data_IF_003219595790
#
_entry.id   IF_003219595790
#
_cell.length_a   1.000
_cell.length_b   1.000
_cell.length_c   1.000
_cell.angle_alpha   90.00
_cell.angle_beta   90.00
_cell.angle_gamma   90.00
#
_symmetry.space_group_name_H-M   'P 1'
#
loop_
_entity.id
_entity.type
_entity.pdbx_description
1 polymer ?
#
# COMPACT_ATOMS: atom_id res chain seq x y z
N UNK A 1 6.65 22.74 -1.90
CA UNK A 1 6.86 24.17 -2.65
C UNK A 1 8.43 24.76 -2.99
N UNK A 2 9.51 24.48 -2.02
CA UNK A 2 11.09 24.46 -2.68
C UNK A 2 11.42 23.96 -3.92
N UNK A 3 10.70 22.51 -4.05
CA UNK A 3 11.16 21.80 -5.22
C UNK A 3 10.76 22.60 -6.32
N UNK A 4 9.92 23.14 -6.43
CA UNK A 4 9.27 23.51 -7.84
C UNK A 4 10.17 24.98 -8.21
N UNK A 5 10.97 25.38 -7.44
CA UNK A 5 11.68 26.80 -7.96
C UNK A 5 12.80 26.37 -8.24
N UNK A 6 13.42 24.89 -7.51
CA UNK A 6 14.72 24.43 -8.02
C UNK A 6 14.94 23.81 -9.41
N UNK A 7 13.39 23.30 -9.25
CA UNK A 7 13.06 22.93 -10.61
C UNK A 7 13.06 23.48 -12.11
N UNK A 8 12.66 24.76 -12.11
CA UNK A 8 12.39 25.89 -12.90
C UNK A 8 13.30 26.36 -13.13
N UNK A 9 14.25 26.37 -12.24
CA UNK A 9 15.73 27.31 -12.39
C UNK A 9 16.93 26.43 -13.15
N UNK A 10 16.89 25.17 -12.66
CA UNK A 10 17.39 24.14 -13.35
C UNK A 10 17.03 24.00 -14.92
N UNK A 11 15.39 24.22 -15.14
CA UNK A 11 14.93 24.18 -16.62
C UNK A 11 15.71 25.61 -17.31
N UNK A 12 15.22 26.45 -16.48
CA UNK A 12 15.43 27.78 -16.94
C UNK A 12 17.49 27.58 -17.13
N UNK A 13 18.44 26.91 -16.41
CA UNK A 13 19.47 27.02 -16.41
C UNK A 13 20.06 26.23 -17.97
N UNK A 14 19.29 25.46 -18.05
CA UNK A 14 19.72 24.00 -19.02
C UNK A 14 19.23 24.64 -20.07
N UNK A 15 17.72 25.29 -20.23
CA UNK A 15 17.04 26.16 -21.67
C UNK A 15 18.15 27.37 -22.23
N UNK A 16 19.21 28.14 -20.93
CA UNK A 16 19.93 29.38 -21.25
C UNK A 16 21.13 28.75 -21.92
N UNK A 17 21.76 27.66 -21.63
CA UNK A 17 22.98 27.10 -21.55
C UNK A 17 23.00 26.16 -23.08
N UNK A 18 21.92 25.72 -22.92
CA UNK A 18 21.63 24.90 -24.24
C UNK A 18 21.37 25.46 -25.70
N UNK A 19 20.51 26.23 -25.25
CA UNK A 19 19.25 26.96 -26.18
C UNK A 19 19.93 28.65 -26.80
N UNK A 20 20.47 29.07 -25.57
CA UNK A 20 20.35 30.54 -25.82
C UNK A 20 21.57 31.11 -25.99
N UNK A 21 22.62 30.66 -25.20
CA UNK A 21 24.32 30.43 -25.10
C UNK A 21 24.77 30.69 -26.72
N UNK A 22 24.33 29.39 -27.19
CA UNK A 22 25.19 28.85 -28.90
C UNK A 22 24.30 29.68 -29.65
N UNK A 23 22.81 30.45 -30.13
CA UNK A 23 22.21 30.90 -30.36
C UNK A 23 22.41 32.22 -30.64
N UNK A 24 22.71 32.58 -29.28
CA UNK A 24 23.92 34.27 -29.16
C UNK A 24 24.94 34.14 -30.25
N UNK A 25 25.92 33.42 -29.65
CA UNK A 25 27.52 33.20 -30.24
C UNK A 25 27.28 33.13 -31.49
N UNK A 26 26.36 32.60 -32.51
CA UNK A 26 26.30 32.01 -33.53
C UNK A 26 25.57 33.28 -34.29
N UNK A 27 25.01 34.46 -33.31
CA UNK A 27 24.02 34.90 -34.22
C UNK A 27 25.27 36.04 -34.24
N UNK A 28 25.82 36.71 -33.02
CA UNK A 28 27.16 37.32 -33.39
C UNK A 28 28.32 36.76 -34.54
N UNK A 29 28.29 35.91 -35.08
CA UNK A 29 29.21 35.86 -36.01
C UNK A 29 28.34 35.89 -37.37
N UNK A 30 26.90 36.86 -37.62
CA UNK A 30 26.76 37.09 -38.83
C UNK A 30 26.20 36.41 -39.68
N UNK A 31 25.39 36.50 -40.43
CA UNK A 31 24.67 35.78 -41.46
C UNK A 31 25.18 35.33 -41.95
N UNK A 32 26.22 35.73 -42.39
CA UNK A 32 28.01 34.77 -43.08
C UNK A 32 28.52 33.78 -43.05
N UNK A 33 28.76 33.48 -41.46
CA UNK A 33 29.41 33.14 -40.41
C UNK A 33 29.48 31.29 -40.43
N UNK A 34 28.30 30.99 -41.16
CA UNK A 34 27.86 29.45 -41.45
C UNK A 34 29.20 29.13 -42.51
N UNK A 35 29.81 29.86 -43.61
CA UNK A 35 31.01 29.14 -44.26
C UNK A 35 32.11 28.93 -43.59
N UNK A 36 31.91 30.02 -42.47
CA UNK A 36 33.77 30.38 -41.63
C UNK A 36 33.54 29.18 -40.57
N UNK A 37 32.67 28.50 -40.28
CA UNK A 37 32.86 27.24 -39.01
C UNK A 37 32.86 25.89 -39.48
N UNK A 38 33.88 25.69 -39.30
CA UNK A 38 34.23 24.24 -39.30
C UNK A 38 33.89 22.80 -39.46
N UNK A 39 33.19 22.12 -40.00
CA UNK A 39 32.70 20.85 -40.20
C UNK A 39 32.86 20.76 -38.53
N UNK A 40 33.85 20.06 -38.26
CA UNK A 40 33.70 19.71 -36.35
C UNK A 40 33.26 20.55 -35.40
N UNK A 41 32.82 21.80 -35.30
CA UNK A 41 31.93 22.76 -34.64
C UNK A 41 30.93 22.61 -34.60
N UNK A 42 30.20 22.60 -36.12
CA UNK A 42 29.09 22.57 -36.55
C UNK A 42 28.50 20.97 -35.66
N UNK A 43 28.97 19.96 -35.50
CA UNK A 43 28.71 18.66 -35.15
C UNK A 43 28.59 18.62 -33.63
N UNK A 44 30.07 19.36 -33.07
CA UNK A 44 30.29 19.78 -31.82
C UNK A 44 29.05 20.28 -31.17
N UNK A 45 28.10 21.51 -31.90
CA UNK A 45 27.35 22.01 -31.52
C UNK A 45 26.03 21.84 -31.73
N UNK A 46 25.73 20.62 -32.45
CA UNK A 46 24.54 19.71 -33.13
C UNK A 46 24.25 18.62 -31.65
N UNK A 47 25.33 18.83 -30.81
CA UNK A 47 24.73 17.97 -29.77
C UNK A 47 24.03 18.19 -28.83
N UNK A 48 23.57 19.81 -28.99
CA UNK A 48 22.62 20.83 -28.42
C UNK A 48 20.97 20.60 -29.58
N UNK A 49 20.38 19.91 -28.41
CA UNK A 49 19.05 19.85 -29.49
C UNK A 49 18.32 20.78 -30.37
N UNK A 50 18.94 22.06 -29.48
CA UNK A 50 18.15 23.36 -29.75
C UNK A 50 18.71 23.40 -31.26
N UNK A 51 20.48 23.24 -31.35
CA UNK A 51 21.65 23.70 -32.24
C UNK A 51 21.98 22.54 -33.44
N UNK A 52 21.16 21.21 -33.33
CA UNK A 52 21.23 20.57 -33.96
C UNK A 52 19.71 20.69 -35.17
N UNK A 53 18.91 21.57 -34.47
CA UNK A 53 17.68 22.12 -35.28
C UNK A 53 18.21 23.44 -36.02
N UNK A 54 18.85 23.74 -35.39
CA UNK A 54 19.72 24.87 -36.37
C UNK A 54 20.25 24.73 -37.73
N UNK A 55 20.85 24.08 -37.16
CA UNK A 55 22.15 23.31 -38.49
C UNK A 55 21.01 22.53 -39.07
N UNK A 56 20.26 21.99 -38.71
CA UNK A 56 19.02 21.03 -39.73
C UNK A 56 18.62 22.29 -40.82
N UNK A 57 17.75 22.95 -40.10
CA UNK A 57 17.22 24.47 -40.88
C UNK A 57 18.23 24.64 -41.68
N UNK A 58 18.94 25.12 -41.55
CA UNK A 58 20.19 26.04 -42.70
C UNK A 58 20.62 25.10 -43.89
N UNK A 59 21.23 23.77 -43.19
CA UNK A 59 21.24 22.94 -44.57
C UNK A 59 20.23 22.55 -45.67
N UNK A 60 18.97 22.37 -44.78
CA UNK A 60 17.27 22.49 -45.41
C UNK A 60 17.64 24.04 -46.38
N UNK A 61 17.44 25.39 -46.21
CA UNK A 61 17.38 26.50 -46.70
C UNK A 61 18.19 26.17 -47.97
N UNK A 62 19.40 25.72 -47.34
CA UNK A 62 20.51 25.14 -48.93
C UNK A 62 19.80 24.50 -49.83
N UNK A 63 19.47 23.42 -49.59
CA UNK A 63 18.98 22.15 -50.88
C UNK A 63 18.10 22.98 -51.34
N UNK A 64 17.46 23.70 -50.45
CA UNK A 64 15.87 24.45 -51.69
C UNK A 64 16.82 25.65 -52.15
N UNK A 65 17.86 26.30 -51.96
CA UNK A 65 18.43 27.44 -52.87
C UNK A 65 19.01 26.63 -53.96
N UNK A 66 19.85 25.93 -53.49
CA UNK A 66 20.86 25.26 -54.65
C UNK A 66 20.35 23.91 -55.42
N UNK A 67 19.32 23.13 -55.06
CA UNK A 67 19.07 21.80 -55.78
C UNK A 67 17.39 21.76 -56.29
N UNK A 68 17.30 21.71 -57.66
CA UNK A 68 15.97 21.92 -57.88
C UNK A 68 14.84 20.81 -57.34
N UNK A 69 15.17 19.83 -57.02
CA UNK A 69 14.81 18.84 -56.26
C UNK A 69 14.54 19.22 -55.08
N UNK A 70 15.18 19.80 -54.30
CA UNK A 70 15.32 20.24 -52.52
C UNK A 70 16.18 18.58 -52.19
N UNK A 71 15.38 19.07 -51.03
CA UNK A 71 16.04 17.56 -49.85
C UNK A 71 15.25 16.61 -49.57
N UNK A 72 15.46 15.41 -50.73
CA UNK A 72 15.29 14.12 -50.92
C UNK A 72 16.12 13.07 -50.17
N UNK A 73 14.86 11.57 -49.71
CA UNK A 73 15.74 10.50 -49.30
C UNK A 73 17.47 10.17 -50.04
N UNK A 74 16.87 10.44 -51.04
CA UNK A 74 18.14 9.96 -52.04
C UNK A 74 19.20 11.30 -51.95
N UNK A 75 18.84 11.96 -51.75
CA UNK A 75 20.46 13.21 -51.32
C UNK A 75 20.63 13.84 -49.98
N UNK A 76 19.71 12.55 -48.89
CA UNK A 76 19.98 13.22 -48.02
C UNK A 76 21.80 12.89 -46.98
N UNK A 77 22.31 12.02 -47.26
CA UNK A 77 23.96 11.97 -47.84
C UNK A 77 24.79 12.44 -48.54
N UNK A 78 24.17 13.64 -49.25
CA UNK A 78 25.11 14.20 -50.27
C UNK A 78 25.38 15.76 -49.30
N UNK A 79 26.13 16.89 -50.38
CA UNK A 79 26.76 18.15 -49.76
C UNK A 79 25.53 18.83 -50.30
N UNK A 80 24.94 20.04 -49.78
CA UNK A 80 23.76 21.19 -50.50
C UNK A 80 24.66 21.71 -51.24
N UNK A 81 25.97 22.42 -50.80
CA UNK A 81 26.48 23.21 -51.76
C UNK A 81 27.92 22.85 -51.52
N UNK A 82 29.16 23.28 -52.43
CA UNK A 82 30.59 23.28 -52.41
C UNK A 82 30.69 24.79 -52.16
N UNK A 83 30.84 24.96 -50.96
CA UNK A 83 32.10 24.31 -49.86
C UNK A 83 31.49 23.76 -48.68
N UNK A 84 30.09 23.53 -48.48
CA UNK A 84 29.76 22.95 -47.28
C UNK A 84 30.22 21.41 -46.78
N UNK A 85 30.58 21.63 -45.68
CA UNK A 85 31.83 20.65 -44.66
C UNK A 85 30.75 19.35 -44.69
N UNK A 86 29.29 19.43 -43.95
CA UNK A 86 28.60 18.36 -43.47
C UNK A 86 27.17 18.21 -44.04
N UNK A 87 26.91 17.11 -44.04
CA UNK A 87 25.71 16.42 -44.69
C UNK A 87 24.57 16.46 -43.33
N UNK A 88 23.39 16.70 -43.93
CA UNK A 88 22.11 16.41 -43.46
C UNK A 88 21.70 15.44 -42.42
N UNK A 89 22.35 14.01 -43.03
CA UNK A 89 22.19 13.19 -42.37
C UNK A 89 23.03 13.05 -40.91
N UNK A 90 24.09 13.52 -40.85
CA UNK A 90 25.45 13.58 -40.25
C UNK A 90 24.75 14.52 -38.52
N UNK A 91 23.82 15.93 -39.11
CA UNK A 91 23.11 16.28 -38.27
C UNK A 91 22.15 15.70 -37.40
N UNK A 92 21.47 15.33 -38.01
CA UNK A 92 20.38 14.78 -38.22
C UNK A 92 20.95 12.98 -37.01
N UNK A 93 21.63 12.29 -37.62
CA UNK A 93 22.23 11.49 -36.55
C UNK A 93 22.90 12.06 -35.50
N UNK A 94 23.50 12.97 -35.20
CA UNK A 94 24.08 13.51 -34.11
C UNK A 94 23.41 14.09 -33.23
N UNK A 95 22.07 14.77 -33.82
CA UNK A 95 20.64 14.70 -32.65
C UNK A 95 20.15 13.92 -32.61
N UNK A 96 19.89 13.01 -32.70
CA UNK A 96 18.98 11.54 -32.71
C UNK A 96 19.26 10.89 -31.70
N UNK A 97 21.07 10.48 -31.83
CA UNK A 97 21.67 9.78 -30.74
C UNK A 97 22.01 10.68 -29.20
N UNK A 98 22.44 11.82 -29.04
CA UNK A 98 22.36 12.63 -28.32
C UNK A 98 20.90 12.93 -27.05
N UNK A 99 19.80 13.10 -28.24
CA UNK A 99 18.49 13.29 -27.83
C UNK A 99 18.40 11.34 -26.79
N UNK A 100 18.47 10.58 -27.40
CA UNK A 100 18.39 9.10 -26.44
C UNK A 100 18.98 9.22 -25.36
N UNK A 101 20.33 9.67 -25.76
CA UNK A 101 21.53 9.33 -24.47
C UNK A 101 20.73 10.67 -23.62
N UNK A 102 20.48 12.08 -23.66
CA UNK A 102 19.88 12.41 -23.27
C UNK A 102 18.60 12.13 -22.02
N UNK A 103 17.40 11.61 -22.89
CA UNK A 103 16.07 11.17 -22.20
C UNK A 103 16.83 9.83 -21.42
N UNK A 104 17.43 9.57 -22.03
CA UNK A 104 17.95 8.10 -20.67
C UNK A 104 18.55 8.61 -19.75
N UNK A 105 19.74 9.80 -19.71
CA UNK A 105 20.14 10.30 -18.32
C UNK A 105 18.74 10.68 -17.57
N UNK A 106 18.05 11.64 -17.97
CA UNK A 106 16.74 12.21 -17.61
C UNK A 106 16.17 11.13 -17.01
N UNK A 107 15.92 9.90 -17.61
CA UNK A 107 15.04 9.02 -16.59
C UNK A 107 15.46 8.68 -15.96
N UNK A 108 16.97 8.85 -15.77
CA UNK A 108 18.03 7.74 -15.07
C UNK A 108 17.63 8.93 -13.54
N UNK A 109 17.95 10.04 -14.12
CA UNK A 109 18.15 11.29 -12.95
C UNK A 109 16.94 11.40 -12.02
N UNK A 110 15.41 11.79 -13.18
CA UNK A 110 14.04 11.63 -12.38
C UNK A 110 14.17 11.00 -11.34
N UNK A 111 14.39 9.15 -12.45
CA UNK A 111 13.93 8.21 -11.22
C UNK A 111 14.83 7.92 -10.21
N UNK A 112 16.35 8.34 -9.92
CA UNK A 112 17.18 8.33 -8.74
C UNK A 112 16.87 9.75 -7.54
N UNK A 113 16.67 11.09 -8.10
CA UNK A 113 16.52 12.11 -7.39
C UNK A 113 14.89 12.86 -7.57
N UNK A 114 14.44 12.16 -7.08
CA UNK A 114 12.63 13.06 -7.63
C UNK A 114 12.74 14.07 -7.83
N UNK A 115 12.41 15.25 -8.46
CA UNK A 115 12.23 16.58 -8.38
C UNK A 115 10.74 16.37 -7.81
N UNK A 116 9.87 15.75 -7.74
CA UNK A 116 8.98 16.05 -7.56
C UNK A 116 8.21 14.90 -6.32
N UNK A 117 7.07 14.56 -6.44
CA UNK A 117 5.93 13.40 -5.23
C UNK A 117 6.69 12.01 -5.90
N UNK A 118 7.65 11.48 -5.06
CA UNK A 118 8.01 10.17 -5.63
C UNK A 118 8.89 9.65 -4.88
N UNK A 119 9.47 8.37 -4.67
CA UNK A 119 10.16 7.95 -3.78
C UNK A 119 11.48 7.36 -4.68
N UNK A 120 12.37 8.29 -3.99
CA UNK A 120 13.99 7.70 -4.97
C UNK A 120 14.15 6.24 -4.79
N UNK A 121 14.73 6.09 -5.83
CA UNK A 121 15.04 4.90 -6.26
C UNK A 121 16.76 4.60 -6.02
N UNK A 122 17.09 3.78 -5.43
CA UNK A 122 18.61 3.46 -5.36
C UNK A 122 19.49 3.69 -6.87
N UNK A 123 20.67 4.06 -7.41
CA UNK A 123 21.43 4.30 -7.83
C UNK A 123 21.72 3.22 -9.10
N UNK A 124 21.17 2.04 -8.70
CA UNK A 124 21.83 0.98 -9.16
C UNK A 124 20.03 0.14 -9.45
N UNK A 125 19.23 0.28 -9.72
CA UNK A 125 17.68 0.40 -9.67
C UNK A 125 17.24 -0.08 -10.81
N UNK A 126 18.12 0.26 -11.92
CA UNK A 126 18.30 -0.23 -13.53
C UNK A 126 18.83 -1.77 -13.49
N UNK A 127 19.70 -2.35 -13.21
CA UNK A 127 19.91 -3.70 -12.73
C UNK A 127 19.45 -4.49 -11.67
N UNK A 128 18.33 -3.82 -10.47
CA UNK A 128 18.04 -4.55 -9.67
C UNK A 128 16.46 -4.62 -9.61
N UNK A 129 15.64 -5.75 -9.34
CA UNK A 129 14.48 -5.77 -9.77
C UNK A 129 14.09 -6.02 -7.99
N UNK A 130 13.32 -4.29 -7.58
CA UNK A 130 12.68 -4.51 -5.92
C UNK A 130 14.06 -4.86 -5.20
N UNK A 131 15.27 -4.28 -5.35
CA UNK A 131 16.59 -4.53 -4.94
C UNK A 131 17.27 -5.87 -4.68
N UNK A 132 16.50 -6.56 -5.83
CA UNK A 132 17.10 -7.92 -6.02
C UNK A 132 18.17 -8.17 -7.43
N UNK A 133 19.18 -8.18 -7.38
CA UNK A 133 20.45 -8.12 -8.85
C UNK A 133 19.28 -8.94 -9.66
N UNK A 134 19.88 -8.77 -11.34
CA UNK A 134 18.50 -9.09 -12.27
C UNK A 134 18.97 -11.13 -12.32
N UNK A 135 20.32 -11.44 -12.10
CA UNK A 135 21.02 -12.81 -12.12
C UNK A 135 20.41 -13.53 -10.83
N UNK A 136 19.74 -13.11 -9.52
CA UNK A 136 18.86 -14.24 -8.22
C UNK A 136 17.77 -13.77 -8.64
N UNK A 137 16.82 -13.30 -9.61
CA UNK A 137 15.42 -12.74 -9.80
C UNK A 137 15.31 -13.84 -9.99
N UNK A 138 15.53 -14.81 -10.81
CA UNK A 138 15.16 -16.05 -11.54
C UNK A 138 14.95 -17.26 -10.44
N UNK A 139 16.10 -17.26 -9.29
CA UNK A 139 16.01 -18.31 -8.73
C UNK A 139 14.81 -17.67 -7.72
N UNK A 140 14.91 -16.44 -6.85
CA UNK A 140 14.05 -16.43 -5.57
C UNK A 140 11.96 -16.09 -6.55
N UNK A 141 12.58 -15.75 -7.89
CA UNK A 141 11.10 -16.37 -8.18
C UNK A 141 10.38 -17.46 -8.42
N UNK A 142 11.15 -18.55 -8.78
CA UNK A 142 10.84 -20.00 -8.55
C UNK A 142 10.28 -20.32 -6.84
N UNK A 143 11.24 -20.12 -5.95
CA UNK A 143 10.74 -20.03 -4.29
C UNK A 143 9.61 -19.38 -3.75
N UNK A 144 9.17 -18.29 -4.31
CA UNK A 144 8.29 -17.28 -3.92
C UNK A 144 7.27 -17.90 -4.90
N UNK A 145 6.80 -18.22 -6.18
CA UNK A 145 5.66 -19.52 -6.93
C UNK A 145 5.38 -20.16 -5.97
N UNK A 146 6.37 -21.08 -5.62
CA UNK A 146 6.27 -22.08 -4.56
C UNK A 146 5.91 -22.09 -3.60
N UNK A 147 6.26 -20.78 -2.72
CA UNK A 147 5.50 -20.68 -1.14
C UNK A 147 4.30 -19.90 -1.25
N UNK A 148 3.89 -19.35 -2.38
CA UNK A 148 2.51 -18.79 -2.48
C UNK A 148 1.38 -19.47 -3.15
N UNK A 149 2.10 -21.27 -3.35
CA UNK A 149 1.19 -22.21 -3.74
C UNK A 149 0.73 -21.65 -5.63
N UNK A 150 1.48 -21.23 -6.09
CA UNK A 150 1.27 -20.53 -7.51
C UNK A 150 1.53 -21.47 -9.04
N UNK A 151 2.44 -22.24 -8.59
CA UNK A 151 3.09 -22.92 -9.30
C UNK A 151 2.85 -23.49 -10.34
N UNK A 152 1.33 -24.47 -10.36
CA UNK A 152 0.92 -25.09 -11.64
C UNK A 152 0.17 -23.65 -12.79
N UNK A 153 -0.06 -22.01 -11.97
CA UNK A 153 -0.30 -21.42 -13.31
C UNK A 153 0.62 -20.65 -13.31
N UNK A 154 2.44 -20.87 -13.23
CA UNK A 154 3.38 -20.45 -14.39
C UNK A 154 2.99 -19.49 -15.37
N UNK A 155 2.20 -20.80 -16.33
CA UNK A 155 2.41 -20.27 -17.60
C UNK A 155 1.10 -19.54 -17.87
N UNK A 156 0.16 -19.11 -16.86
CA UNK A 156 -1.30 -18.28 -16.96
C UNK A 156 -1.30 -17.06 -17.20
N UNK A 157 -1.42 -16.13 -18.09
CA UNK A 157 -1.27 -14.59 -17.86
C UNK A 157 -2.48 -14.05 -16.68
N UNK A 158 -1.60 -13.12 -15.88
CA UNK A 158 -2.16 -12.36 -14.54
C UNK A 158 -3.59 -12.26 -14.95
N UNK A 159 -4.07 -11.72 -15.78
CA UNK A 159 -5.63 -11.53 -16.61
C UNK A 159 -6.50 -12.24 -16.36
N UNK A 160 -6.20 -13.60 -16.99
CA UNK A 160 -7.19 -15.25 -16.76
C UNK A 160 -6.81 -15.58 -14.98
N UNK A 161 -6.34 -15.14 -14.72
CA UNK A 161 -6.28 -15.90 -12.86
C UNK A 161 -7.03 -15.28 -12.09
N UNK A 162 -7.91 -16.16 -11.45
CA UNK A 162 -8.58 -16.01 -10.77
C UNK A 162 -9.09 -14.88 -9.70
N UNK A 163 -9.56 -14.05 -8.95
CA UNK A 163 -9.65 -13.09 -8.30
C UNK A 163 -8.96 -13.05 -7.39
N UNK A 164 -8.96 -14.40 -6.49
CA UNK A 164 -8.70 -14.93 -5.13
C UNK A 164 -6.85 -15.16 -5.50
N UNK A 165 -6.49 -15.59 -6.98
CA UNK A 165 -5.20 -16.42 -7.17
C UNK A 165 -4.78 -14.73 -7.76
N UNK A 166 -4.72 -13.73 -8.13
CA UNK A 166 -4.55 -12.34 -8.99
C UNK A 166 -4.30 -12.15 -7.11
N UNK A 167 -4.77 -11.73 -5.97
CA UNK A 167 -4.54 -11.50 -4.79
C UNK A 167 -3.55 -11.92 -4.36
N UNK A 168 -3.37 -13.56 -4.13
CA UNK A 168 -2.26 -13.91 -4.21
C UNK A 168 -0.56 -13.59 -4.92
N UNK A 169 -0.68 -13.21 -6.16
CA UNK A 169 -0.03 -12.99 -7.15
C UNK A 169 0.33 -11.62 -6.51
N UNK A 170 0.04 -10.77 -6.12
CA UNK A 170 -0.16 -9.85 -5.28
C UNK A 170 0.82 -9.42 -4.37
N UNK A 171 0.52 -10.07 -3.94
CA UNK A 171 1.13 -10.44 -1.85
C UNK A 171 2.32 -11.07 -2.55
N UNK A 172 2.73 -12.12 -3.16
CA UNK A 172 3.75 -12.60 -3.76
C UNK A 172 4.68 -11.57 -3.78
N UNK A 173 4.27 -10.33 -5.09
CA UNK A 173 4.70 -9.15 -5.62
C UNK A 173 5.79 -8.74 -4.76
N UNK A 174 4.38 -8.67 -3.59
CA UNK A 174 4.49 -7.51 -2.16
C UNK A 174 5.79 -7.99 -1.88
N UNK A 175 6.20 -9.39 -1.42
CA UNK A 175 6.87 -9.74 -0.72
C UNK A 175 8.63 -10.05 -1.56
N UNK A 176 8.39 -10.11 -2.91
CA UNK A 176 9.48 -10.00 -3.65
C UNK A 176 10.30 -9.19 -3.01
N UNK A 177 12.04 -9.03 -3.22
CA UNK A 177 12.63 -8.48 -2.33
C UNK A 177 13.01 -8.51 -1.12
N UNK A 178 12.33 -9.16 -0.35
CA UNK A 178 12.69 -9.20 1.28
C UNK A 178 12.32 -8.26 1.80
N UNK A 179 11.29 -7.14 1.80
CA UNK A 179 10.93 -5.38 2.06
C UNK A 179 10.97 -6.17 3.82
N UNK A 180 11.62 -4.38 4.55
CA UNK A 180 11.56 -4.82 5.83
C UNK A 180 10.25 -4.25 6.44
N UNK A 181 9.55 -3.69 5.52
CA UNK A 181 7.83 -3.26 5.65
C UNK A 181 7.01 -3.75 4.78
N UNK A 182 5.89 -4.40 5.12
CA UNK A 182 4.95 -4.26 4.05
C UNK A 182 3.53 -3.90 4.70
N UNK A 183 3.07 -3.21 3.27
CA UNK A 183 1.43 -2.63 4.14
C UNK A 183 0.74 -3.17 2.72
N UNK A 184 -0.62 -4.10 3.11
CA UNK A 184 -1.23 -4.89 2.60
C UNK A 184 -2.78 -4.11 2.92
N UNK A 185 -3.51 -3.91 1.83
CA UNK A 185 -5.05 -2.97 2.24
C UNK A 185 -6.08 -4.33 1.96
N UNK A 186 -6.53 -4.82 2.73
CA UNK A 186 -7.44 -6.00 2.53
C UNK A 186 -7.37 -7.08 1.58
N UNK A 187 -6.27 -7.79 2.11
CA UNK A 187 -5.75 -9.01 1.40
C UNK A 187 -6.68 -10.28 0.93
N UNK A 188 -7.22 -10.62 1.94
CA UNK A 188 -8.01 -11.53 1.62
C UNK A 188 -9.25 -11.71 1.38
N UNK A 189 -9.56 -10.42 0.78
CA UNK A 189 -11.30 -9.77 0.29
C UNK A 189 -11.54 -10.90 -1.06
N UNK A 190 -12.76 -10.96 -1.19
CA UNK A 190 -12.98 -12.12 -2.16
C UNK A 190 -11.76 -13.13 -2.79
N UNK A 191 -11.60 -13.94 -1.39
CA UNK A 191 -11.07 -14.80 -1.36
C UNK A 191 -11.96 -15.79 -1.18
N UNK A 192 -12.18 -17.21 -1.42
CA UNK A 192 -12.45 -18.63 -1.20
C UNK A 192 -12.12 -18.76 0.27
N UNK A 193 -12.71 -19.35 1.39
CA UNK A 193 -12.36 -19.92 2.52
C UNK A 193 -11.20 -20.97 2.46
N UNK A 194 -10.59 -21.59 1.83
CA UNK A 194 -9.26 -22.21 1.66
C UNK A 194 -8.41 -21.64 1.49
N UNK A 195 -8.59 -20.56 -0.01
CA UNK A 195 -7.98 -19.40 -0.31
C UNK A 195 -7.48 -18.36 0.56
N UNK A 196 -7.96 -18.30 2.10
CA UNK A 196 -8.04 -17.12 2.65
C UNK A 196 -7.12 -18.05 3.48
N UNK A 197 -7.19 -19.36 4.35
CA UNK A 197 -6.10 -20.34 5.03
C UNK A 197 -4.97 -20.10 4.51
N UNK A 198 -4.84 -20.41 3.21
CA UNK A 198 -3.24 -20.29 2.97
C UNK A 198 -2.72 -19.27 2.56
N UNK A 199 -3.69 -17.54 2.21
CA UNK A 199 -3.06 -16.52 2.53
C UNK A 199 -2.58 -16.41 4.01
N UNK A 200 -2.97 -16.61 4.86
CA UNK A 200 -2.72 -16.27 6.27
C UNK A 200 -1.96 -17.31 6.60
N UNK A 201 -1.89 -18.53 6.57
CA UNK A 201 -0.78 -19.17 6.44
C UNK A 201 1.00 -18.42 6.15
N UNK A 202 0.61 -18.34 5.07
CA UNK A 202 1.76 -17.21 3.98
C UNK A 202 1.87 -15.92 5.02
N UNK A 203 0.91 -14.96 5.42
CA UNK A 203 1.39 -13.87 5.91
C UNK A 203 2.10 -14.61 7.69
N UNK A 204 1.49 -15.40 8.17
CA UNK A 204 2.12 -15.61 9.30
C UNK A 204 4.15 -15.91 8.91
N UNK A 205 4.30 -17.00 8.06
CA UNK A 205 5.43 -17.07 7.51
C UNK A 205 6.47 -16.01 7.46
N UNK A 206 5.77 -14.82 6.66
CA UNK A 206 6.42 -13.41 6.47
C UNK A 206 6.49 -12.87 7.55
N UNK A 207 6.08 -12.54 8.75
CA UNK A 207 6.07 -11.47 9.88
C UNK A 207 7.12 -12.03 10.65
N UNK A 208 7.69 -13.36 10.60
CA UNK A 208 8.71 -13.55 11.10
C UNK A 208 10.09 -12.50 10.49
N UNK A 209 10.17 -12.23 9.23
CA UNK A 209 11.28 -11.66 8.49
C UNK A 209 11.02 -10.03 8.26
N UNK A 210 9.73 -9.77 8.52
CA UNK A 210 9.53 -8.27 8.05
C UNK A 210 8.38 -7.65 9.20
N UNK A 211 8.15 -6.24 9.22
CA UNK A 211 6.73 -5.81 9.97
C UNK A 211 5.83 -6.01 8.92
N UNK A 212 4.92 -6.23 9.00
CA UNK A 212 3.44 -6.44 8.30
C UNK A 212 2.29 -5.68 8.95
N UNK A 213 1.77 -4.49 7.96
CA UNK A 213 0.96 -3.78 8.19
C UNK A 213 -0.52 -4.11 7.00
N UNK A 214 -1.43 -4.41 7.82
CA UNK A 214 -2.86 -4.68 7.49
C UNK A 214 -3.83 -4.20 7.76
N UNK A 215 -5.09 -4.09 6.85
CA UNK A 215 -5.89 -3.76 6.91
C UNK A 215 -6.79 -4.58 6.70
N UNK A 216 -8.48 -5.00 7.44
CA UNK A 216 -9.34 -6.08 7.16
C UNK A 216 -10.37 -5.55 8.08
N UNK A 217 -11.87 -5.93 7.25
CA UNK A 217 -12.68 -5.84 7.52
C UNK A 217 -13.10 -7.26 8.07
N UNK A 218 -12.33 -8.26 8.29
CA UNK A 218 -12.61 -9.67 8.62
C UNK A 218 -12.33 -9.84 10.13
N UNK A 219 -12.98 -9.77 11.44
CA UNK A 219 -12.09 -9.67 12.51
C UNK A 219 -11.71 -10.99 13.00
N UNK A 220 -11.89 -11.86 12.28
CA UNK A 220 -11.33 -13.33 12.27
C UNK A 220 -10.05 -13.40 11.85
N UNK A 221 -9.49 -12.76 10.88
CA UNK A 221 -8.22 -12.61 9.99
C UNK A 221 -7.85 -11.64 11.18
N UNK A 222 -7.91 -10.51 11.96
CA UNK A 222 -7.09 -9.57 12.75
C UNK A 222 -6.86 -10.22 13.85
N UNK A 223 -7.83 -11.22 14.47
CA UNK A 223 -7.56 -11.82 15.80
C UNK A 223 -6.51 -13.08 15.54
N UNK A 224 -6.25 -13.96 14.28
CA UNK A 224 -5.57 -14.65 14.20
C UNK A 224 -3.99 -14.46 13.29
N UNK A 225 -3.89 -13.18 13.02
CA UNK A 225 -3.11 -12.44 12.58
C UNK A 225 -2.37 -11.42 12.95
N UNK A 226 -3.06 -10.78 13.94
CA UNK A 226 -2.51 -9.27 14.43
C UNK A 226 -2.53 -9.98 15.98
N UNK A 227 -0.63 -9.13 16.14
CA UNK A 227 0.24 -9.36 17.00
C UNK A 227 -0.56 -7.69 18.12
N UNK A 228 -0.94 -6.95 17.31
CA UNK A 228 -1.58 -5.45 17.76
C UNK A 228 -2.72 -5.52 16.94
N UNK A 229 -3.75 -5.01 17.19
CA UNK A 229 -5.09 -4.25 16.85
C UNK A 229 -5.50 -3.09 16.66
N UNK A 230 -5.25 -2.00 15.86
CA UNK A 230 -6.01 -0.74 16.05
C UNK A 230 -7.34 -0.78 15.86
N UNK A 231 -8.77 -0.34 16.23
CA UNK A 231 -9.61 -0.26 15.64
C UNK A 231 -9.72 1.45 15.49
N UNK A 232 -10.31 1.83 14.04
CA UNK A 232 -10.48 3.23 13.73
C UNK A 232 -11.90 3.33 13.59
N UNK A 233 -12.40 4.61 14.05
CA UNK A 233 -13.47 5.39 13.52
C UNK A 233 -13.83 6.96 13.45
N UNK A 234 -14.49 7.16 12.39
CA UNK A 234 -14.56 8.61 12.82
C UNK A 234 -12.97 8.62 12.29
N UNK A 235 -12.06 8.45 11.11
CA UNK A 235 -10.80 8.93 11.15
C UNK A 235 -9.86 9.16 12.27
N UNK A 236 -10.05 8.68 13.47
CA UNK A 236 -9.17 8.26 14.36
C UNK A 236 -9.23 7.20 14.93
N UNK A 237 -8.11 6.61 15.37
CA UNK A 237 -7.84 5.47 16.36
C UNK A 237 -8.70 5.76 17.57
N UNK A 238 -9.26 4.96 17.75
CA UNK A 238 -10.22 4.47 19.24
C UNK A 238 -9.52 3.57 20.97
N UNK A 239 -8.99 2.67 19.95
CA UNK A 239 -8.44 1.47 20.74
C UNK A 239 -7.27 0.99 19.99
N UNK A 240 -6.54 0.63 20.97
CA UNK A 240 -5.22 -0.64 20.24
C UNK A 240 -4.66 -1.03 21.32
N UNK A 241 -4.38 -2.14 20.84
CA UNK A 241 -3.59 -3.39 21.80
C UNK A 241 -3.72 -4.77 21.62
N UNK A 242 -3.00 -5.77 22.02
CA UNK A 242 -3.42 -7.29 21.60
C UNK A 242 -5.03 -7.45 21.47
N UNK A 243 -5.06 -8.64 20.53
CA UNK A 243 -6.25 -8.93 20.40
C UNK A 243 -6.97 -9.61 22.03
N UNK A 244 -6.10 -10.15 22.42
CA UNK A 244 -6.28 -10.39 24.45
C UNK A 244 -6.35 -9.61 25.05
N UNK A 245 -5.81 -8.38 24.91
CA UNK A 245 -6.26 -7.24 25.59
C UNK A 245 -7.09 -6.76 25.19
N UNK A 246 -7.45 -6.26 24.17
CA UNK A 246 -8.81 -5.78 23.84
C UNK A 246 -10.17 -6.46 24.38
N UNK A 247 -9.89 -8.03 24.09
CA UNK A 247 -11.35 -8.72 24.71
C UNK A 247 -11.01 -8.76 25.98
N UNK A 248 -10.09 -8.69 27.18
CA UNK A 248 -10.55 -8.17 28.03
C UNK A 248 -11.01 -7.24 28.84
N UNK A 249 -10.26 -5.68 27.71
CA UNK A 249 -10.65 -4.42 28.63
C UNK A 249 -11.83 -4.40 27.86
N UNK A 250 -12.79 -4.38 26.78
CA UNK A 250 -13.74 -4.22 26.45
C UNK A 250 -14.81 -5.39 26.31
N UNK A 251 -14.44 -6.33 26.28
CA UNK A 251 -15.22 -7.69 26.52
C UNK A 251 -15.76 -8.07 27.91
N UNK A 252 -17.10 -8.23 27.46
CA UNK A 252 -17.87 -8.75 28.73
C UNK A 252 -17.49 -10.28 29.21
N UNK A 253 -16.42 -10.65 28.60
CA UNK A 253 -15.85 -12.38 29.51
C UNK A 253 -16.09 -13.56 28.35
N UNK A 254 -17.06 -14.38 28.80
CA UNK A 254 -17.78 -15.57 28.75
C UNK A 254 -19.01 -15.06 28.94
N UNK A 255 -19.42 -15.72 27.49
CA UNK A 255 -20.80 -16.07 27.12
C UNK A 255 -21.14 -17.22 27.46
N UNK A 256 -22.08 -17.38 28.14
CA UNK A 256 -23.34 -18.57 28.54
C UNK A 256 -24.57 -18.79 27.63
N UNK A 257 -24.50 -19.35 26.53
CA UNK A 257 -25.58 -19.81 25.78
C UNK A 257 -26.22 -21.12 26.42
N UNK A 258 -27.86 -20.94 27.00
CA UNK A 258 -28.92 -22.23 27.24
C UNK A 258 -29.84 -22.09 26.60
N UNK A 259 -30.06 -23.26 25.97
CA UNK A 259 -30.91 -23.99 25.47
C UNK A 259 -32.17 -24.49 26.48
N UNK A 260 -33.51 -24.04 26.02
CA UNK A 260 -34.31 -24.03 27.08
C UNK A 260 -35.52 -24.90 27.19
N UNK A 261 -35.92 -26.24 27.66
CA UNK A 261 -37.31 -26.44 27.23
C UNK A 261 -38.39 -26.01 27.78
N UNK A 262 -39.38 -26.36 27.29
CA UNK A 262 -41.27 -25.76 27.56
C UNK A 262 -41.05 -25.20 29.20
N UNK A 263 -40.60 -25.66 30.10
CA UNK A 263 -40.92 -25.67 31.47
C UNK A 263 -39.37 -25.57 31.96
N UNK A 264 -39.05 -24.36 31.22
CA UNK A 264 -37.13 -23.62 32.12
C UNK A 264 -37.46 -22.77 33.17
N UNK A 265 -36.93 -22.96 34.15
CA UNK A 265 -36.26 -21.73 35.15
C UNK A 265 -35.47 -20.74 35.17
N UNK A 266 -35.95 -20.13 34.43
CA UNK A 266 -34.70 -18.76 34.21
C UNK A 266 -33.93 -18.16 35.25
N UNK A 267 -34.97 -18.32 36.27
CA UNK A 267 -34.59 -17.16 38.20
C UNK A 267 -33.76 -18.41 38.60
N UNK A 268 -34.11 -19.42 38.43
CA UNK A 268 -33.37 -20.60 39.21
C UNK A 268 -31.50 -20.81 38.53
N UNK A 269 -31.53 -20.72 37.48
CA UNK A 269 -30.23 -20.45 35.99
C UNK A 269 -29.74 -19.26 36.68
N UNK A 270 -29.93 -18.63 36.66
CA UNK A 270 -30.04 -16.97 37.16
C UNK A 270 -29.03 -17.09 38.25
N UNK A 271 -29.74 -17.38 39.42
CA UNK A 271 -29.09 -17.87 40.89
C UNK A 271 -28.33 -18.47 41.49
N UNK A 272 -28.26 -19.29 40.25
CA UNK A 272 -27.19 -20.63 40.10
C UNK A 272 -25.86 -19.81 39.76
N UNK A 273 -26.35 -19.24 38.60
CA UNK A 273 -24.75 -18.50 37.27
C UNK A 273 -24.14 -17.63 38.62
N UNK A 274 -25.03 -16.63 39.63
CA UNK A 274 -24.81 -15.77 40.41
C UNK A 274 -24.19 -16.48 41.65
N UNK A 275 -24.13 -17.12 41.74
CA UNK A 275 -23.39 -18.53 42.89
C UNK A 275 -21.87 -18.49 42.52
N UNK A 276 -21.49 -18.97 41.32
CA UNK A 276 -19.96 -18.92 40.31
C UNK A 276 -19.70 -17.24 39.80
N UNK A 277 -20.37 -16.86 39.11
CA UNK A 277 -20.12 -15.90 38.71
C UNK A 277 -21.07 -14.56 38.90
N UNK A 278 -20.50 -13.62 40.07
CA UNK A 278 -21.22 -12.58 40.53
C UNK A 278 -21.93 -11.53 40.11
N UNK A 279 -21.06 -11.42 38.78
CA UNK A 279 -21.13 -10.49 37.97
C UNK A 279 -22.16 -10.70 36.69
N UNK A 280 -22.60 -12.33 36.71
CA UNK A 280 -23.18 -12.48 36.21
C UNK A 280 -24.71 -11.82 35.33
N UNK A 281 -24.88 -11.50 34.29
CA UNK A 281 -26.21 -10.24 33.73
C UNK A 281 -26.68 -11.34 32.81
N UNK A 282 -27.93 -11.54 32.70
CA UNK A 282 -29.03 -11.63 31.44
C UNK A 282 -28.83 -11.15 29.91
N UNK A 283 -28.48 -11.40 29.02
CA UNK A 283 -28.61 -10.03 27.95
C UNK A 283 -29.57 -10.49 27.17
N UNK A 284 -29.90 -11.82 26.95
CA UNK A 284 -31.23 -11.90 25.91
C UNK A 284 -31.78 -13.27 26.52
N UNK A 285 -32.92 -12.87 25.97
CA UNK A 285 -34.19 -13.87 26.75
C UNK A 285 -34.97 -14.16 25.65
N UNK A 286 -35.18 -15.41 24.95
CA UNK A 286 -35.74 -15.54 24.03
C UNK A 286 -36.61 -16.79 24.20
N UNK A 287 -37.75 -17.28 23.11
CA UNK A 287 -38.75 -18.63 23.89
C UNK A 287 -37.81 -19.78 24.21
N UNK A 288 -36.58 -19.83 23.24
CA UNK A 288 -35.74 -21.04 23.12
C UNK A 288 -34.37 -20.95 23.45
N UNK A 289 -34.00 -20.05 23.76
CA UNK A 289 -32.62 -19.56 24.38
C UNK A 289 -32.65 -18.62 25.12
N UNK A 290 -31.61 -18.45 26.63
CA UNK A 290 -31.67 -17.41 27.05
C UNK A 290 -29.44 -17.07 26.92
N UNK A 291 -29.06 -15.78 26.86
CA UNK A 291 -27.70 -15.50 26.90
C UNK A 291 -27.36 -14.85 27.95
N UNK A 292 -26.52 -15.34 28.99
CA UNK A 292 -26.02 -14.96 30.09
C UNK A 292 -24.13 -14.85 29.88
N UNK A 293 -24.25 -13.05 30.22
CA UNK A 293 -22.91 -12.48 30.24
C UNK A 293 -22.25 -13.00 32.01
N UNK A 294 -21.57 -13.85 31.87
CA UNK A 294 -20.82 -13.82 33.28
C UNK A 294 -19.38 -13.45 34.16
N UNK A 295 -18.98 -12.12 33.06
CA UNK A 295 -18.44 -11.59 33.42
C UNK A 295 -16.71 -12.10 33.10
N UNK A 296 -15.64 -11.49 33.55
CA UNK A 296 -14.39 -12.01 33.12
C UNK A 296 -14.01 -13.19 34.63
N UNK A 297 -14.26 -14.46 34.33
CA UNK A 297 -14.55 -15.46 35.16
C UNK A 297 -12.48 -15.25 35.50
N UNK A 298 -11.97 -15.20 36.37
CA UNK A 298 -10.31 -15.12 36.71
C UNK A 298 -9.87 -16.44 36.91
N UNK A 299 -10.73 -18.02 36.67
CA UNK A 299 -10.49 -19.14 37.06
C UNK A 299 -10.77 -20.19 35.98
N UNK A 300 -10.06 -21.20 35.53
CA UNK A 300 -10.83 -22.20 34.73
C UNK A 300 -10.94 -22.95 35.74
N UNK A 301 -10.77 -23.24 37.18
CA UNK A 301 -11.21 -24.46 38.08
C UNK A 301 -12.62 -24.35 37.91
N UNK A 302 -12.83 -22.66 38.34
CA UNK A 302 -14.24 -22.47 38.66
C UNK A 302 -15.45 -22.24 37.40
N UNK A 303 -15.15 -22.16 36.41
CA UNK A 303 -16.22 -22.95 35.17
C UNK A 303 -16.31 -24.41 34.96
N UNK A 304 -15.34 -25.15 35.23
CA UNK A 304 -15.34 -26.60 35.39
C UNK A 304 -16.66 -27.06 36.20
N UNK A 305 -16.24 -26.31 38.10
CA UNK A 305 -17.46 -27.04 38.51
C UNK A 305 -18.85 -26.21 38.55
N UNK A 306 -18.95 -24.90 38.13
CA UNK A 306 -20.22 -23.94 37.52
C UNK A 306 -20.81 -25.09 36.53
N UNK A 307 -19.75 -25.03 35.30
CA UNK A 307 -20.95 -26.93 34.51
C UNK A 307 -21.32 -28.14 35.16
N UNK A 308 -20.59 -28.50 36.18
CA UNK A 308 -20.95 -30.01 36.64
C UNK A 308 -22.19 -29.48 37.80
N UNK A 309 -22.26 -28.05 38.16
CA UNK A 309 -23.52 -27.84 38.75
C UNK A 309 -24.60 -27.79 37.98
N UNK A 310 -24.43 -26.84 37.02
CA UNK A 310 -25.49 -26.87 36.08
C UNK A 310 -25.64 -27.98 35.06
N UNK A 311 -24.82 -29.03 34.88
CA UNK A 311 -25.48 -30.95 34.80
C UNK A 311 -25.86 -31.31 35.37
N UNK A 312 -25.81 -31.22 36.85
CA UNK A 312 -26.77 -32.05 38.00
C UNK A 312 -28.05 -31.19 38.19
N UNK A 313 -28.31 -30.10 37.71
CA UNK A 313 -29.24 -29.83 38.14
C UNK A 313 -29.87 -29.24 36.59
N UNK A 314 -30.07 -29.76 35.62
CA UNK A 314 -30.41 -29.63 34.45
C UNK A 314 -31.62 -29.89 34.37
N UNK A 315 -31.94 -31.58 34.63
CA UNK A 315 -33.42 -31.67 34.34
C UNK A 315 -34.66 -30.53 35.18
N UNK A 316 -34.00 -30.12 36.11
CA UNK A 316 -34.95 -29.43 37.39
C UNK A 316 -35.24 -28.15 36.96
N UNK A 317 -34.01 -27.97 36.26
CA UNK A 317 -33.91 -26.70 35.60
C UNK A 317 -34.44 -26.68 34.22
N UNK A 318 -34.65 -27.42 33.41
CA UNK A 318 -35.25 -27.38 32.14
C UNK A 318 -34.28 -26.69 31.41
N UNK A 319 -32.60 -27.54 31.60
CA UNK A 319 -31.79 -27.36 30.15
C UNK A 319 -31.69 -28.13 29.03
N UNK A 320 -31.67 -27.92 28.32
CA UNK A 320 -31.67 -29.18 26.94
C UNK A 320 -30.03 -28.66 26.82
N UNK A 321 -28.98 -27.80 26.23
CA UNK A 321 -28.18 -27.97 25.96
C UNK A 321 -27.29 -26.19 26.20
N UNK A 322 -26.30 -26.60 26.82
CA UNK A 322 -25.74 -24.82 27.04
C UNK A 322 -23.95 -25.11 26.38
N UNK A 323 -23.80 -23.88 25.81
CA UNK A 323 -22.75 -23.56 25.08
C UNK A 323 -22.02 -22.53 25.98
N UNK A 324 -20.82 -22.45 25.96
CA UNK A 324 -19.59 -21.37 26.29
C UNK A 324 -18.77 -20.72 25.39
N UNK A 325 -19.46 -19.40 24.99
CA UNK A 325 -18.69 -18.79 23.64
C UNK A 325 -17.81 -17.45 24.93
N UNK A 326 -16.42 -17.19 24.19
CA UNK A 326 -15.69 -16.20 24.62
C UNK A 326 -16.03 -14.87 23.61
N UNK A 327 -16.17 -13.94 24.22
CA UNK A 327 -16.40 -12.68 23.58
C UNK A 327 -15.17 -12.50 22.13
N UNK A 328 -15.72 -12.47 21.39
CA UNK A 328 -15.17 -11.97 20.18
C UNK A 328 -14.65 -10.62 19.82
N UNK A 329 -13.57 -10.27 18.88
CA UNK A 329 -13.59 -9.33 18.09
C UNK A 329 -14.66 -8.17 17.36
N UNK A 330 -15.77 -8.84 17.64
CA UNK A 330 -17.30 -8.43 16.91
C UNK A 330 -17.79 -7.56 18.40
N UNK A 331 -17.59 -8.24 19.45
CA UNK A 331 -18.39 -7.86 20.38
C UNK A 331 -17.16 -6.44 21.50
N UNK A 332 -16.14 -6.51 21.03
CA UNK A 332 -15.09 -5.65 21.06
C UNK A 332 -15.40 -4.37 20.25
N UNK A 333 -15.46 -4.43 19.31
CA UNK A 333 -16.17 -3.37 18.23
C UNK A 333 -17.80 -2.87 18.14
N UNK A 334 -18.52 -3.89 18.34
CA UNK A 334 -19.74 -3.18 18.91
C UNK A 334 -19.93 -2.22 20.39
N UNK A 335 -19.15 -2.41 21.17
CA UNK A 335 -18.90 -2.09 22.91
C UNK A 335 -18.03 -0.49 22.31
N UNK A 336 -16.61 -0.64 21.59
CA UNK A 336 -16.30 0.97 21.24
C UNK A 336 -16.87 1.64 20.52
N UNK A 337 -18.26 1.29 19.88
CA UNK A 337 -19.30 1.97 18.81
C UNK A 337 -20.31 2.55 19.88
N UNK A 338 -20.80 1.83 20.79
CA UNK A 338 -21.27 2.12 21.73
C UNK A 338 -21.00 3.06 22.46
N UNK A 339 -19.63 3.37 22.71
CA UNK A 339 -19.17 4.28 24.47
C UNK A 339 -18.60 5.57 23.28
N UNK A 340 -18.62 5.16 21.89
CA UNK A 340 -18.46 6.20 21.25
C UNK A 340 -19.23 7.74 21.10
N UNK A 341 -20.83 6.74 21.14
CA UNK A 341 -22.14 6.85 20.90
C UNK A 341 -22.73 7.99 22.24
N UNK A 342 -22.06 7.35 23.65
CA UNK A 342 -22.37 8.05 24.82
C UNK A 342 -21.55 9.30 24.66
N UNK A 343 -20.11 9.15 24.31
CA UNK A 343 -19.77 10.31 24.50
C UNK A 343 -19.65 11.37 23.36
N UNK A 344 -20.05 11.45 22.27
CA UNK A 344 -20.77 12.54 21.15
C UNK A 344 -22.11 12.58 21.68
N UNK A 345 -22.95 11.89 22.62
CA UNK A 345 -24.10 12.55 23.39
C UNK A 345 -23.27 13.61 24.59
N UNK A 346 -22.48 13.29 25.25
CA UNK A 346 -22.36 13.95 26.50
C UNK A 346 -21.50 15.58 26.09
N UNK A 347 -20.90 15.36 24.97
CA UNK A 347 -20.03 16.13 24.36
C UNK A 347 -21.12 17.23 23.15
N UNK A 348 -22.00 16.86 22.79
CA UNK A 348 -22.92 17.66 22.69
C UNK A 348 -24.22 18.01 23.74
N UNK A 349 -24.46 17.60 24.54
CA UNK A 349 -24.64 18.04 25.82
C UNK A 349 -24.38 19.10 26.95
N UNK A 350 -22.66 18.99 26.84
CA UNK A 350 -21.30 19.85 27.18
C UNK A 350 -21.54 20.73 26.41
N UNK A 351 -21.48 20.90 24.95
CA UNK A 351 -21.47 22.33 24.11
C UNK A 351 -22.94 22.64 24.45
N UNK A 352 -23.74 22.38 24.96
CA UNK A 352 -25.30 23.09 25.43
C UNK A 352 -24.81 23.52 26.87
N UNK A 353 -24.40 23.34 27.42
CA UNK A 353 -23.80 23.76 29.12
C UNK A 353 -22.59 24.21 29.17
N UNK A 354 -22.32 25.73 29.00
CA UNK A 354 -21.26 25.79 28.65
C UNK A 354 -20.21 25.78 29.57
N UNK A 355 -19.12 25.06 29.77
CA UNK A 355 -18.01 24.96 30.47
C UNK A 355 -16.73 24.44 29.93
N UNK A 356 -16.21 25.00 28.49
CA UNK A 356 -15.14 24.28 28.17
C UNK A 356 -13.68 23.53 29.09
N UNK A 357 -13.92 22.35 29.82
CA UNK A 357 -12.77 21.88 30.10
C UNK A 357 -12.19 21.21 29.47
N UNK A 358 -10.79 21.43 29.47
CA UNK A 358 -9.74 20.35 28.28
C UNK A 358 -9.07 19.47 29.36
N UNK A 359 -9.75 18.52 29.20
CA UNK A 359 -9.55 17.37 29.96
C UNK A 359 -8.54 16.11 28.97
N UNK A 360 -7.34 15.51 29.46
CA UNK A 360 -6.18 15.31 28.95
C UNK A 360 -6.50 13.66 27.74
N UNK A 361 -5.71 14.38 26.97
CA UNK A 361 -5.59 12.83 26.10
C UNK A 361 -4.28 11.90 26.15
N UNK A 362 -4.19 11.99 27.67
CA UNK A 362 -2.55 11.82 27.77
C UNK A 362 -2.96 9.91 28.57
N UNK A 363 -3.98 9.36 28.83
CA UNK A 363 -4.04 8.19 28.98
C UNK A 363 -3.90 7.14 28.41
N UNK A 364 -3.72 6.84 27.12
CA UNK A 364 -3.95 5.54 25.80
C UNK A 364 -2.53 4.91 25.68
N UNK A 365 -1.48 6.01 26.63
CA UNK A 365 -0.01 5.20 25.95
C UNK A 365 0.77 4.62 27.21
N UNK A 366 -0.12 3.68 28.42
CA UNK A 366 1.03 3.86 29.10
C UNK A 366 0.32 1.83 29.36
N UNK A 367 0.96 0.95 28.81
CA UNK A 367 1.00 -0.68 28.91
C UNK A 367 2.14 -1.17 28.20
N UNK A 368 3.43 -1.26 28.75
CA UNK A 368 4.38 -2.09 28.24
C UNK A 368 4.17 -3.32 26.73
#
# INVERSE_FOLDING_TARGET
MPAAHTAVAGAMLYWTFSCVMPFLTLEHAGGQGYHYIQRKHKLWTSIFPGMSLHWSFRVLERFEKFVENGANWTNFYDRAATPDNVTLAEIVLVGIVTDCVIVTILWYVENVLPIGPGIAKSFLFPFKLKGIPLHKVRYELVTLVHDVNLSDYRHVRAVDLSLGLQRRLCAALAILGKPKVIIMDEPTSNMDPDGRREMWELLLKIRRSCAVFLTTQHLDEADVLGDRILIMANGRIRCGGSPTFLKQRFGTGYHMQINKLPKCNIAGIELLLKKYAPKAKRQTDSDNEAVFILGQIVATRKIVTMFKAIEKQSENLGIESVGLTVTSLEDVLVRVGEDHHIHRHHKLEEDHSGEASLVDTQGIYKGY
#
